data_IF_708274402201
#
_entry.id   IF_708274402201
#
_cell.length_a   1.000
_cell.length_b   1.000
_cell.length_c   1.000
_cell.angle_alpha   90.00
_cell.angle_beta   90.00
_cell.angle_gamma   90.00
#
_symmetry.space_group_name_H-M   'P 1'
#
loop_
_entity.id
_entity.type
_entity.pdbx_description
1 polymer ?
#
# COMPACT_ATOMS: atom_id res chain seq x y z
N UNK A 1 -3.25 -7.98 7.03
CA UNK A 1 -4.02 -9.01 7.03
C UNK A 1 -3.37 -10.38 6.46
N UNK A 2 -3.00 -11.77 7.13
CA UNK A 2 -3.13 -12.85 6.43
C UNK A 2 -3.40 -13.18 5.62
N UNK A 3 -4.76 -12.77 4.69
CA UNK A 3 -5.50 -13.30 3.48
C UNK A 3 -4.55 -12.08 2.37
N UNK A 4 -4.49 -10.83 2.46
CA UNK A 4 -4.19 -9.95 1.65
C UNK A 4 -2.87 -9.58 1.22
N UNK A 5 -1.77 -10.20 2.48
CA UNK A 5 -0.53 -10.41 2.06
C UNK A 5 0.36 -11.03 1.49
N UNK A 6 -0.30 -12.04 0.60
CA UNK A 6 0.04 -13.15 -0.48
C UNK A 6 -0.12 -12.34 -1.68
N UNK A 7 -0.99 -11.40 -2.05
CA UNK A 7 -1.35 -10.68 -3.35
C UNK A 7 -0.36 -9.04 -3.06
N UNK A 8 -0.05 -8.54 -2.07
CA UNK A 8 1.01 -7.81 -1.65
C UNK A 8 1.96 -8.36 -2.18
N UNK A 9 3.13 -9.55 -1.60
CA UNK A 9 3.99 -10.35 -1.72
C UNK A 9 3.99 -10.84 -2.96
N UNK A 10 3.25 -10.69 -3.98
CA UNK A 10 3.75 -11.85 -5.47
C UNK A 10 3.17 -11.06 -6.33
N UNK A 11 2.45 -9.81 -6.33
CA UNK A 11 2.07 -8.54 -7.11
C UNK A 11 3.00 -7.68 -6.48
N UNK A 12 2.43 -6.55 -6.03
CA UNK A 12 3.41 -5.33 -5.25
C UNK A 12 4.59 -5.71 -5.00
N UNK A 13 5.37 -6.21 -4.08
CA UNK A 13 6.76 -6.27 -3.52
C UNK A 13 7.56 -6.96 -4.00
N UNK A 14 6.89 -8.25 -5.41
CA UNK A 14 7.62 -8.72 -6.21
C UNK A 14 8.10 -7.89 -7.84
N UNK A 15 7.48 -6.65 -7.95
CA UNK A 15 7.74 -5.64 -8.77
C UNK A 15 8.17 -4.71 -8.53
N UNK A 16 7.84 -4.51 -7.66
CA UNK A 16 8.40 -2.74 -7.28
C UNK A 16 9.55 -2.35 -6.41
N UNK A 17 9.72 -3.35 -5.20
CA UNK A 17 10.63 -3.62 -4.34
C UNK A 17 11.88 -3.53 -4.47
N UNK A 18 12.64 -2.55 -4.38
CA UNK A 18 13.95 -2.67 -4.65
C UNK A 18 14.73 -3.83 -3.10
N UNK A 19 15.54 -4.63 -3.66
CA UNK A 19 16.28 -5.68 -2.22
C UNK A 19 17.82 -5.45 -2.51
N UNK A 20 18.26 -5.61 -1.52
CA UNK A 20 19.39 -5.90 -1.45
C UNK A 20 19.54 -7.66 -1.26
N UNK A 21 20.23 -8.67 -1.86
CA UNK A 21 21.12 -9.62 -1.72
C UNK A 21 22.26 -9.50 -1.00
N UNK A 22 22.39 -10.71 -0.22
CA UNK A 22 23.89 -10.72 0.53
C UNK A 22 24.65 -10.91 0.09
N UNK A 23 25.06 -11.05 -1.47
CA UNK A 23 26.15 -11.96 -1.75
C UNK A 23 26.10 -10.39 -3.21
N UNK A 24 26.48 -9.28 -2.83
CA UNK A 24 27.17 -8.30 -3.40
C UNK A 24 26.95 -7.95 -5.22
N UNK A 25 25.61 -8.69 -5.36
CA UNK A 25 24.82 -8.61 -6.71
C UNK A 25 23.74 -7.42 -6.65
N UNK A 26 23.68 -6.39 -6.23
CA UNK A 26 22.41 -5.69 -6.11
C UNK A 26 21.61 -6.24 -7.37
N UNK A 27 20.52 -7.36 -6.69
CA UNK A 27 19.45 -7.83 -7.79
C UNK A 27 18.43 -6.40 -7.65
N UNK A 28 18.41 -5.31 -8.59
CA UNK A 28 17.66 -4.66 -7.98
C UNK A 28 15.96 -4.64 -9.22
N UNK A 29 15.13 -5.86 -8.36
CA UNK A 29 14.28 -6.08 -8.65
C UNK A 29 12.87 -4.86 -9.08
N UNK A 30 12.82 -3.54 -8.61
CA UNK A 30 11.93 -3.03 -8.39
C UNK A 30 12.80 -1.45 -8.15
N UNK A 31 12.05 -0.22 -8.21
CA UNK A 31 12.51 0.95 -8.25
C UNK A 31 12.09 1.76 -6.82
N UNK A 32 11.64 0.84 -5.79
CA UNK A 32 11.29 2.01 -4.65
C UNK A 32 11.48 0.89 -3.79
N UNK A 33 11.86 1.40 -2.49
CA UNK A 33 12.55 0.82 -1.22
C UNK A 33 10.91 0.75 -0.32
N UNK A 34 10.54 -0.36 0.12
CA UNK A 34 8.96 -0.37 0.12
C UNK A 34 8.81 -0.69 2.09
N UNK A 35 8.55 -0.11 2.88
CA UNK A 35 8.36 -0.84 3.82
C UNK A 35 6.84 -1.66 4.32
N UNK A 36 7.13 -2.74 4.73
CA UNK A 36 5.92 -3.50 4.76
C UNK A 36 5.96 -4.83 5.77
N UNK A 37 4.78 -4.09 6.79
CA UNK A 37 4.91 -4.65 8.22
C UNK A 37 5.05 -5.79 8.63
N UNK A 38 4.95 -7.05 7.88
CA UNK A 38 4.89 -8.44 7.60
C UNK A 38 6.14 -8.73 7.59
N UNK A 39 6.52 -8.06 7.36
CA UNK A 39 8.49 -7.78 6.73
C UNK A 39 9.25 -7.38 7.69
N UNK A 40 9.08 -5.87 8.06
CA UNK A 40 9.89 -5.49 8.23
C UNK A 40 9.29 -4.65 9.81
N UNK A 41 8.40 -5.14 10.26
CA UNK A 41 8.67 -4.65 11.73
C UNK A 41 9.05 -5.05 12.71
N UNK A 42 9.57 -3.94 13.83
CA UNK A 42 10.48 -3.96 14.69
C UNK A 42 9.56 -5.18 16.18
N UNK A 43 10.36 -5.82 16.48
CA UNK A 43 9.77 -6.81 17.51
C UNK A 43 9.55 -5.99 18.91
N UNK A 44 8.54 -6.49 19.54
CA UNK A 44 8.95 -5.55 20.67
C UNK A 44 8.06 -4.45 20.86
N UNK A 45 7.35 -3.46 19.40
CA UNK A 45 6.93 -2.76 19.19
C UNK A 45 5.31 -3.14 18.92
N UNK A 46 4.53 -2.22 19.09
CA UNK A 46 2.83 -2.69 18.58
C UNK A 46 3.31 -1.94 16.83
N UNK A 47 2.13 -2.67 16.47
CA UNK A 47 1.59 -2.50 15.07
C UNK A 47 1.56 -1.22 14.49
N UNK A 48 0.82 -0.43 15.56
CA UNK A 48 0.71 1.37 15.58
C UNK A 48 1.88 2.30 15.72
N UNK A 49 2.82 1.62 16.51
CA UNK A 49 4.26 2.07 16.29
C UNK A 49 4.99 2.25 15.27
N UNK A 50 4.66 0.73 14.96
CA UNK A 50 5.60 0.36 13.65
C UNK A 50 5.49 0.94 12.81
N UNK A 51 3.97 1.52 12.51
CA UNK A 51 3.30 2.05 11.34
C UNK A 51 3.59 3.38 11.04
N UNK A 52 3.59 4.48 12.11
CA UNK A 52 3.81 5.66 12.58
C UNK A 52 5.19 6.08 12.75
N UNK A 53 6.25 5.36 13.13
CA UNK A 53 7.14 5.68 12.47
C UNK A 53 8.10 5.13 10.97
N UNK A 54 7.50 4.49 10.10
CA UNK A 54 7.79 4.60 8.98
C UNK A 54 6.95 5.23 8.14
N UNK A 55 6.03 5.57 8.47
CA UNK A 55 5.28 6.57 7.60
C UNK A 55 6.36 7.67 7.31
N UNK A 56 6.78 8.38 9.23
CA UNK A 56 7.53 9.70 9.19
C UNK A 56 8.84 9.28 8.51
N UNK A 57 9.31 8.20 7.88
CA UNK A 57 10.34 7.78 6.92
C UNK A 57 10.18 7.68 5.84
N UNK A 58 8.93 7.99 4.93
CA UNK A 58 8.20 7.51 3.76
C UNK A 58 7.74 8.55 3.09
N UNK A 59 7.93 8.60 1.64
CA UNK A 59 7.47 9.76 0.94
C UNK A 59 5.81 9.80 0.46
N UNK A 60 5.54 8.38 0.24
CA UNK A 60 4.59 7.89 -0.29
C UNK A 60 3.89 6.35 0.76
N UNK A 61 2.49 6.95 0.68
CA UNK A 61 1.93 5.59 1.80
C UNK A 61 0.72 4.56 0.35
N UNK A 62 0.53 3.40 0.51
CA UNK A 62 0.20 2.81 -0.42
C UNK A 62 -0.94 1.99 0.53
N UNK A 63 -2.24 2.18 -0.03
CA UNK A 63 -3.33 1.42 0.76
C UNK A 63 -3.86 0.30 -0.10
N UNK A 64 -3.82 -1.39 -0.07
CA UNK A 64 -4.04 -1.88 -0.62
C UNK A 64 -5.76 -1.89 0.33
N UNK A 65 -6.88 -1.41 -0.71
CA UNK A 65 -8.13 -2.29 0.05
C UNK A 65 -8.86 -3.40 -0.36
N UNK A 66 -9.20 -4.01 0.69
CA UNK A 66 -9.84 -5.54 0.54
C UNK A 66 -10.48 -5.66 1.17
N UNK A 67 -11.92 -6.52 1.34
CA UNK A 67 -12.70 -6.77 2.19
C UNK A 67 -11.83 -7.03 3.65
N UNK A 68 -10.78 -7.70 3.43
CA UNK A 68 -9.63 -8.51 4.52
C UNK A 68 -9.16 -7.22 5.24
N UNK A 69 -8.68 -6.12 4.89
CA UNK A 69 -8.53 -5.00 5.14
C UNK A 69 -9.70 -4.02 5.68
N UNK A 70 -10.79 -4.17 5.06
CA UNK A 70 -11.96 -3.51 5.48
C UNK A 70 -12.38 -3.84 7.05
N UNK A 71 -12.15 -4.96 7.19
CA UNK A 71 -12.73 -5.85 8.57
C UNK A 71 -11.55 -6.04 9.64
N UNK A 72 -10.31 -5.45 9.07
CA UNK A 72 -9.47 -5.74 10.37
C UNK A 72 -9.44 -4.20 11.61
N UNK A 73 -9.20 -4.55 12.69
CA UNK A 73 -10.01 -3.75 13.90
C UNK A 73 -9.42 -2.73 13.89
N UNK A 74 -7.86 -1.97 13.41
CA UNK A 74 -7.32 -0.93 13.26
C UNK A 74 -7.37 -0.20 11.87
N UNK A 75 -7.92 -0.45 11.38
CA UNK A 75 -7.96 0.12 9.15
C UNK A 75 -8.21 1.24 9.58
N UNK A 76 -9.56 1.91 9.91
CA UNK A 76 -9.63 3.11 9.95
C UNK A 76 -8.79 4.08 10.67
N UNK A 77 -8.54 3.96 12.00
CA UNK A 77 -7.18 4.70 12.66
C UNK A 77 -5.97 4.95 11.74
N UNK A 78 -5.33 3.42 11.15
CA UNK A 78 -4.31 3.76 10.40
C UNK A 78 -4.71 4.62 8.62
N UNK A 79 -6.20 4.63 8.31
CA UNK A 79 -6.13 5.33 7.27
C UNK A 79 -6.63 6.99 7.56
N UNK A 80 -7.46 7.18 8.91
CA UNK A 80 -7.52 8.69 9.23
C UNK A 80 -5.72 9.24 9.61
N UNK A 81 -5.09 8.20 10.26
CA UNK A 81 -3.19 8.54 9.94
C UNK A 81 -2.77 9.38 9.04
N UNK A 82 -3.17 7.98 8.08
CA UNK A 82 -2.19 8.49 6.67
C UNK A 82 -2.98 9.65 6.17
N UNK A 83 -4.28 9.45 6.26
CA UNK A 83 -4.79 11.39 5.31
C UNK A 83 -4.09 12.58 6.25
N UNK A 84 -4.24 12.51 8.04
CA UNK A 84 -3.83 13.30 8.65
C UNK A 84 -2.31 13.64 7.91
N UNK A 85 -1.59 12.86 7.82
CA UNK A 85 0.05 12.85 7.48
C UNK A 85 0.15 13.69 6.21
N UNK A 86 -0.33 13.01 5.65
CA UNK A 86 -0.66 14.04 4.07
C UNK A 86 -1.10 15.05 3.99
N UNK A 87 -2.13 15.78 5.13
CA UNK A 87 -2.52 16.99 5.42
C UNK A 87 -1.62 17.74 5.48
N UNK A 88 -0.92 17.13 6.46
CA UNK A 88 0.54 18.17 7.37
C UNK A 88 1.78 18.03 6.49
N UNK A 89 1.28 17.48 5.24
CA UNK A 89 2.83 17.02 4.49
C UNK A 89 4.04 16.11 4.85
N UNK A 90 3.64 15.35 6.29
CA UNK A 90 4.80 14.39 6.47
C UNK A 90 5.28 13.21 5.23
N UNK A 91 4.15 12.77 4.36
CA UNK A 91 3.93 12.10 3.61
C UNK A 91 3.29 13.31 2.22
N UNK A 92 3.85 12.95 0.96
CA UNK A 92 3.35 13.61 -0.36
C UNK A 92 2.34 13.28 -0.95
N UNK A 93 2.38 11.75 -1.06
CA UNK A 93 1.18 11.41 -1.53
C UNK A 93 0.52 9.34 -0.49
N UNK A 94 -0.92 9.54 -1.19
CA UNK A 94 -1.27 8.36 -0.19
C UNK A 94 -1.65 7.57 -1.69
N UNK A 95 -1.12 6.29 -2.10
CA UNK A 95 -1.85 6.05 -3.37
C UNK A 95 -3.04 4.50 -2.86
N UNK A 96 -3.87 4.56 -3.48
CA UNK A 96 -4.73 3.58 -3.00
C UNK A 96 -5.49 2.17 -4.12
N UNK A 97 -4.74 1.76 -3.70
CA UNK A 97 -4.99 0.18 -4.28
C UNK A 97 -6.42 -0.75 -4.09
N UNK A 98 -7.38 -0.86 -5.08
CA UNK A 98 -8.25 -1.77 -4.70
C UNK A 98 -8.16 -3.29 -5.57
N UNK A 99 -7.92 -4.04 -4.92
CA UNK A 99 -7.67 -5.90 -5.45
C UNK A 99 -8.73 -6.46 -5.75
N UNK A 100 -9.98 -5.75 -5.12
CA UNK A 100 -11.13 -7.02 -5.23
C UNK A 100 -12.54 -5.95 -5.30
N UNK A 101 -13.59 -6.02 -6.17
CA UNK A 101 -14.95 -5.36 -5.51
C UNK A 101 -15.44 -4.91 -4.54
N UNK A 102 -15.32 -4.20 -3.84
CA UNK A 102 -15.98 -3.74 -2.94
C UNK A 102 -17.00 -2.98 -2.56
N UNK A 103 -18.34 -3.27 -2.18
CA UNK A 103 -19.61 -2.59 -2.02
C UNK A 103 -19.42 -1.22 -0.99
N UNK A 104 -19.80 -0.50 -1.81
CA UNK A 104 -19.71 0.98 -1.31
C UNK A 104 -19.58 1.11 0.09
N UNK A 105 -21.16 0.09 1.00
CA UNK A 105 -20.82 0.12 2.42
C UNK A 105 -19.84 -0.25 2.75
N UNK A 106 -18.78 -1.20 2.35
CA UNK A 106 -18.00 -1.63 3.02
C UNK A 106 -16.65 -1.06 2.95
N UNK A 107 -16.00 -0.06 1.97
CA UNK A 107 -15.31 0.65 1.58
C UNK A 107 -15.61 1.96 3.40
N UNK A 108 -14.49 2.40 3.77
CA UNK A 108 -14.25 3.32 4.83
C UNK A 108 -14.80 4.67 4.45
N UNK A 109 -15.53 5.28 5.34
CA UNK A 109 -16.30 6.55 4.66
C UNK A 109 -15.51 7.65 4.70
N UNK A 110 -13.97 7.79 5.28
CA UNK A 110 -12.51 8.50 4.81
C UNK A 110 -12.43 8.35 3.43
N UNK A 111 -12.62 7.28 2.91
CA UNK A 111 -12.14 6.96 1.28
C UNK A 111 -12.98 7.54 0.44
N UNK A 112 -14.45 7.63 0.87
CA UNK A 112 -15.69 8.00 -0.14
C UNK A 112 -15.56 8.54 -0.90
N UNK A 113 -15.24 9.93 -0.80
CA UNK A 113 -15.00 10.58 -2.03
C UNK A 113 -13.97 10.44 -2.81
N UNK A 114 -12.62 9.71 -2.60
CA UNK A 114 -11.66 9.14 -3.39
C UNK A 114 -12.08 8.55 -4.58
N UNK A 115 -12.71 7.45 -3.90
CA UNK A 115 -13.38 6.25 -4.30
C UNK A 115 -15.04 6.58 -5.81
N UNK A 116 -15.54 8.03 -5.27
CA UNK A 116 -16.19 8.48 -6.32
C UNK A 116 -15.56 9.43 -7.56
N UNK A 117 -14.46 9.73 -7.13
CA UNK A 117 -13.91 10.56 -8.12
C UNK A 117 -12.56 9.27 -9.01
N UNK A 118 -12.92 8.54 -8.65
CA UNK A 118 -11.97 7.43 -9.01
C UNK A 118 -10.63 7.49 -9.23
N UNK A 119 -10.03 8.22 -8.05
CA UNK A 119 -8.76 8.72 -7.40
C UNK A 119 -8.33 7.34 -7.11
N UNK A 120 -8.30 5.96 -7.49
CA UNK A 120 -7.67 4.83 -6.95
C UNK A 120 -7.25 4.26 -8.31
N UNK A 121 -6.28 3.43 -7.97
CA UNK A 121 -5.97 1.96 -9.15
C UNK A 121 -6.58 0.92 -8.55
N UNK A 122 -7.60 0.34 -9.66
CA UNK A 122 -7.82 -1.21 -9.63
C UNK A 122 -7.00 -2.07 -10.26
N UNK A 123 -6.67 -3.15 -9.62
CA UNK A 123 -6.37 -4.40 -9.97
C UNK A 123 -7.22 -5.27 -10.52
N UNK A 124 -6.90 -5.43 -12.16
CA UNK A 124 -7.17 -6.57 -12.74
C UNK A 124 -6.55 -7.82 -12.80
N UNK A 125 -7.03 -9.45 -12.99
CA UNK A 125 -5.95 -10.07 -13.19
C UNK A 125 -6.10 -10.43 -15.06
N UNK A 126 -5.98 -9.47 -15.55
CA UNK A 126 -5.41 -9.56 -17.14
C UNK A 126 -4.25 -9.41 -17.57
N UNK A 127 -3.70 -10.19 -18.14
CA UNK A 127 -2.25 -9.84 -18.39
C UNK A 127 -1.75 -8.99 -19.08
N UNK A 128 -2.46 -7.83 -20.20
CA UNK A 128 -2.29 -6.86 -20.82
C UNK A 128 -2.38 -5.52 -19.64
N UNK A 129 -3.28 -5.54 -18.89
CA UNK A 129 -3.66 -4.81 -17.51
C UNK A 129 -2.38 -4.93 -16.30
N UNK A 130 -2.14 -5.93 -16.33
CA UNK A 130 -1.23 -5.73 -15.02
C UNK A 130 0.11 -5.06 -15.44
N UNK A 131 0.83 -5.63 -16.71
CA UNK A 131 1.92 -4.94 -17.16
C UNK A 131 2.04 -3.37 -17.32
N UNK A 132 0.14 -2.91 -17.41
CA UNK A 132 0.35 -1.46 -17.52
C UNK A 132 0.03 -0.84 -15.95
N UNK A 133 -0.43 -1.89 -14.92
CA UNK A 133 -0.49 -1.01 -13.71
C UNK A 133 0.92 -0.56 -12.77
N UNK A 134 2.45 -1.64 -13.53
CA UNK A 134 3.57 -1.30 -13.05
C UNK A 134 4.05 -0.43 -13.43
N UNK A 135 3.53 0.47 -14.81
CA UNK A 135 4.32 1.49 -15.44
C UNK A 135 4.02 2.76 -14.56
N UNK A 136 4.21 2.85 -13.50
CA UNK A 136 4.05 4.68 -12.63
C UNK A 136 4.88 5.68 -13.38
N UNK A 137 5.37 4.97 -14.36
CA UNK A 137 6.01 6.29 -15.31
C UNK A 137 5.27 7.32 -16.34
N UNK A 138 3.99 6.60 -16.46
CA UNK A 138 2.91 7.19 -17.75
C UNK A 138 1.77 7.76 -17.02
N UNK A 139 1.62 7.99 -16.16
CA UNK A 139 0.39 8.71 -15.03
C UNK A 139 0.88 9.73 -14.49
N UNK A 140 1.95 10.57 -15.10
CA UNK A 140 2.13 11.96 -14.37
C UNK A 140 1.48 12.89 -15.38
#
# INVERSE_FOLDING_TARGET
>A
SEEGYPWVRGHLLSHIDERETEENNVTVFGTYKIYCSDRDSHHGKSELENMCENIELSRVAVVVLSNSYTQKHLHTVELEHLLYSKDISVIQDIVIIMIEDLKFKQIPAVLHHQIKQDKFLRWEADETKEKKFYRFDEIS
#
